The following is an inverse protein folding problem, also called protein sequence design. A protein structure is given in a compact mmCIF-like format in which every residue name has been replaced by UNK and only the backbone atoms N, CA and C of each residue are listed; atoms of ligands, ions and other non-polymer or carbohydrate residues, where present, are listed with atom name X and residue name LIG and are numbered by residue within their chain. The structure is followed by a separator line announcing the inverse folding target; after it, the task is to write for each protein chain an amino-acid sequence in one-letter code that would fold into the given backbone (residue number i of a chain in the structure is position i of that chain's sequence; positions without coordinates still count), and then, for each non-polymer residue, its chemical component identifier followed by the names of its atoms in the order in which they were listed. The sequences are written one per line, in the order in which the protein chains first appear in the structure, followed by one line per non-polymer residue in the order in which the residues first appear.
data_IF_690018165804
#
_entry.id   IF_690018165804
#
_cell.length_a   1.000
_cell.length_b   1.000
_cell.length_c   1.000
_cell.angle_alpha   90.00
_cell.angle_beta   90.00
_cell.angle_gamma   90.00
#
_symmetry.space_group_name_H-M   'P 1'
#
loop_
_entity.id
_entity.type
_entity.pdbx_description
1 polymer ?
#
# COMPACT_ATOMS: atom_id res chain seq x y z
N UNK A 1 -50.93 17.85 -4.88
CA UNK A 1 -50.76 16.92 -5.79
C UNK A 1 -49.64 16.93 -6.98
N UNK A 2 -48.32 15.46 -6.63
CA UNK A 2 -47.22 15.78 -7.43
C UNK A 2 -47.76 15.00 -8.68
N UNK A 3 -48.58 15.82 -9.16
CA UNK A 3 -48.99 15.66 -11.12
C UNK A 3 -48.17 15.39 -11.76
N UNK A 4 -47.14 13.94 -11.90
CA UNK A 4 -45.72 14.05 -12.33
C UNK A 4 -44.67 13.02 -12.39
N UNK A 5 -45.39 11.83 -11.74
CA UNK A 5 -44.70 10.50 -11.57
C UNK A 5 -45.14 9.88 -13.30
N UNK A 6 -44.50 10.26 -13.96
CA UNK A 6 -44.52 9.88 -15.48
C UNK A 6 -44.21 8.30 -15.38
N UNK A 7 -44.98 7.39 -15.27
CA UNK A 7 -44.52 5.95 -15.24
C UNK A 7 -43.62 5.36 -16.57
N UNK A 8 -43.65 5.99 -17.97
CA UNK A 8 -42.81 6.30 -18.70
C UNK A 8 -41.37 6.31 -18.39
N UNK A 9 -41.30 7.46 -17.70
CA UNK A 9 -40.17 8.09 -17.25
C UNK A 9 -39.22 7.14 -16.25
N UNK A 10 -39.96 6.40 -15.67
CA UNK A 10 -39.11 5.38 -14.95
C UNK A 10 -39.23 4.06 -15.14
N UNK A 11 -39.77 3.58 -16.28
CA UNK A 11 -39.65 2.34 -16.79
C UNK A 11 -38.34 2.59 -18.18
N UNK A 12 -38.29 4.16 -18.16
CA UNK A 12 -37.11 3.91 -19.08
C UNK A 12 -35.67 3.96 -18.06
N UNK A 13 -35.68 4.77 -17.19
CA UNK A 13 -34.81 4.77 -15.94
C UNK A 13 -34.45 3.30 -15.74
N UNK A 14 -34.98 2.18 -15.61
CA UNK A 14 -34.81 1.03 -15.28
C UNK A 14 -33.67 0.40 -16.25
N UNK A 15 -34.24 -0.23 -17.63
CA UNK A 15 -33.08 0.13 -18.79
C UNK A 15 -31.74 0.60 -18.66
N UNK A 16 -31.70 1.74 -18.24
CA UNK A 16 -30.59 2.60 -18.33
C UNK A 16 -29.72 2.36 -17.31
N UNK A 17 -30.31 1.92 -15.81
CA UNK A 17 -30.19 1.71 -14.78
C UNK A 17 -29.47 0.19 -15.25
N UNK A 18 -29.53 -0.60 -15.20
CA UNK A 18 -28.93 -1.82 -15.97
C UNK A 18 -27.64 -1.91 -16.84
N UNK A 19 -28.30 -0.51 -18.07
CA UNK A 19 -26.72 -0.68 -19.06
C UNK A 19 -25.89 0.34 -17.84
N UNK A 20 -25.92 0.89 -16.87
CA UNK A 20 -25.07 1.44 -16.36
C UNK A 20 -24.42 0.63 -15.40
N UNK A 21 -25.07 0.22 -14.59
CA UNK A 21 -24.42 -1.33 -14.05
C UNK A 21 -23.79 -2.53 -14.46
N UNK A 22 -24.25 -2.89 -15.55
CA UNK A 22 -23.08 -3.49 -16.62
C UNK A 22 -22.01 -3.18 -17.06
N UNK A 23 -21.92 -1.84 -17.68
CA UNK A 23 -20.97 -0.98 -17.79
C UNK A 23 -19.94 -0.96 -16.62
N UNK A 24 -19.89 -0.58 -15.11
CA UNK A 24 -19.77 -0.45 -14.13
C UNK A 24 -18.72 -1.80 -13.65
N UNK A 25 -19.71 -3.08 -13.96
CA UNK A 25 -19.07 -4.62 -13.62
C UNK A 25 -18.52 -4.78 -14.34
N UNK A 26 -18.24 -4.26 -16.13
CA UNK A 26 -17.04 -5.03 -16.81
C UNK A 26 -16.53 -4.66 -16.49
N UNK A 27 -16.27 -2.73 -16.75
CA UNK A 27 -14.95 -1.90 -15.89
C UNK A 27 -14.32 -2.19 -14.57
N UNK A 28 -14.84 -2.83 -13.58
CA UNK A 28 -14.67 -3.45 -12.31
C UNK A 28 -13.87 -4.18 -12.73
N UNK A 29 -14.25 -5.64 -13.48
CA UNK A 29 -13.79 -7.15 -13.82
C UNK A 29 -12.70 -6.62 -14.38
N UNK A 30 -12.73 -5.51 -15.19
CA UNK A 30 -11.30 -5.78 -16.48
C UNK A 30 -9.97 -5.48 -15.41
N UNK A 31 -10.57 -4.46 -14.75
CA UNK A 31 -9.42 -4.36 -13.79
C UNK A 31 -9.33 -4.68 -12.69
N UNK A 32 -10.12 -5.51 -11.59
CA UNK A 32 -9.67 -6.31 -11.01
C UNK A 32 -9.16 -7.49 -11.71
N UNK A 33 -9.12 -8.08 -12.62
CA UNK A 33 -8.20 -9.47 -13.54
C UNK A 33 -7.20 -8.58 -13.77
N UNK A 34 -6.59 -7.75 -14.28
CA UNK A 34 -5.37 -6.78 -14.61
C UNK A 34 -5.10 -6.54 -13.07
N UNK A 35 -5.25 -6.30 -12.09
CA UNK A 35 -5.12 -5.32 -11.03
C UNK A 35 -4.55 -6.91 -9.59
N UNK A 36 -5.25 -7.72 -10.08
CA UNK A 36 -5.31 -8.97 -9.24
C UNK A 36 -5.68 -8.64 -7.87
N UNK A 37 -7.00 -8.45 -7.77
CA UNK A 37 -7.39 -7.95 -6.39
C UNK A 37 -8.22 -8.46 -5.69
N UNK A 38 -8.24 -9.87 -5.67
CA UNK A 38 -8.52 -11.18 -5.24
C UNK A 38 -7.65 -12.18 -5.09
N UNK A 39 -6.30 -11.93 -5.51
CA UNK A 39 -5.15 -13.02 -5.42
C UNK A 39 -4.58 -12.35 -3.98
N UNK A 40 -4.99 -12.64 -2.87
CA UNK A 40 -4.46 -12.96 -1.28
C UNK A 40 -2.73 -13.03 -1.29
N UNK A 41 -2.60 -13.81 -2.65
CA UNK A 41 -0.91 -14.67 -1.99
C UNK A 41 -0.62 -13.39 -2.94
N UNK A 42 -0.37 -12.61 -3.98
CA UNK A 42 0.04 -11.36 -4.09
C UNK A 42 0.11 -10.50 -2.82
N UNK A 43 -0.93 -9.75 -2.44
CA UNK A 43 -0.61 -9.03 -1.23
C UNK A 43 0.44 -9.60 0.19
N UNK A 44 0.01 -10.65 0.00
CA UNK A 44 0.64 -12.18 1.19
C UNK A 44 2.29 -11.85 0.54
N UNK A 45 2.79 -12.34 -0.30
CA UNK A 45 3.99 -12.16 -0.90
C UNK A 45 4.50 -10.48 -0.92
N UNK A 46 4.16 -9.59 -1.30
CA UNK A 46 4.40 -8.64 -1.19
C UNK A 46 4.76 -8.33 0.24
N UNK A 47 3.75 -8.28 1.07
CA UNK A 47 3.71 -7.56 2.74
C UNK A 47 5.06 -8.73 3.15
N UNK A 48 5.42 -10.06 2.62
CA UNK A 48 6.05 -10.34 3.35
C UNK A 48 7.20 -10.26 2.73
N UNK A 49 7.76 -9.95 1.68
CA UNK A 49 8.40 -9.18 1.21
C UNK A 49 9.14 -8.03 1.11
N UNK A 50 8.33 -7.26 1.91
CA UNK A 50 8.52 -5.80 2.55
C UNK A 50 9.22 -6.23 3.98
N UNK A 51 8.66 -6.87 4.63
CA UNK A 51 9.04 -7.64 6.06
C UNK A 51 10.75 -8.18 5.80
N UNK A 52 11.28 -8.84 5.06
CA UNK A 52 12.14 -9.58 4.96
C UNK A 52 13.15 -8.22 4.52
N UNK A 53 12.91 -7.64 3.05
CA UNK A 53 13.60 -6.75 3.22
C UNK A 53 14.10 -5.69 3.95
N UNK A 54 13.29 -5.30 4.74
CA UNK A 54 13.16 -4.53 6.11
C UNK A 54 14.34 -4.70 6.70
N UNK A 55 14.35 -6.49 6.95
CA UNK A 55 15.38 -6.63 7.93
C UNK A 55 16.84 -7.17 7.20
N UNK A 56 16.92 -7.75 5.99
CA UNK A 56 18.35 -7.56 5.16
C UNK A 56 18.77 -5.93 5.43
N UNK A 57 18.07 -4.92 5.15
CA UNK A 57 18.30 -3.59 5.49
C UNK A 57 18.96 -3.21 6.38
N UNK A 58 18.58 -3.41 7.65
CA UNK A 58 18.44 -3.34 8.91
C UNK A 58 20.07 -4.01 9.04
N UNK A 59 20.40 -5.39 8.75
CA UNK A 59 21.68 -6.30 8.26
C UNK A 59 22.73 -4.98 7.77
N UNK A 60 22.48 -4.95 6.81
CA UNK A 60 23.03 -3.94 5.52
C UNK A 60 23.43 -2.37 6.47
N UNK A 61 22.85 -2.05 7.00
CA UNK A 61 23.10 -0.67 7.90
C UNK A 61 24.00 -0.89 8.85
N UNK A 62 23.74 -2.31 9.75
CA UNK A 62 24.52 -2.24 10.96
C UNK A 62 25.99 -2.38 10.42
N UNK A 63 25.63 -3.29 9.27
CA UNK A 63 27.49 -3.78 8.78
C UNK A 63 28.19 -2.84 8.67
N UNK A 64 27.64 -1.79 8.02
CA UNK A 64 27.83 -0.30 7.33
C UNK A 64 28.49 0.46 8.09
N UNK A 65 27.77 0.36 9.70
CA UNK A 65 28.12 1.25 10.47
C UNK A 65 29.22 0.55 11.27
N UNK A 66 29.24 -0.72 11.80
CA UNK A 66 31.03 -1.32 12.11
C UNK A 66 31.82 -0.93 11.16
N UNK A 67 31.83 -1.01 9.76
CA UNK A 67 32.89 -0.63 9.01
C UNK A 67 33.17 0.08 9.10
N UNK A 68 32.65 1.70 9.03
CA UNK A 68 32.71 3.16 9.36
C UNK A 68 33.69 3.37 10.60
N UNK A 69 33.13 2.83 11.24
CA UNK A 69 33.31 3.21 12.93
C UNK A 69 34.83 2.36 13.07
N UNK A 70 35.55 1.49 12.66
CA UNK A 70 36.75 0.63 12.68
C UNK A 70 37.58 1.58 11.81
N UNK A 71 37.12 2.05 10.09
CA UNK A 71 37.84 2.75 9.15
C UNK A 71 37.82 4.21 9.62
N UNK A 72 37.08 4.81 9.33
CA UNK A 72 36.88 6.62 9.94
C UNK A 72 36.58 6.95 11.35
N UNK A 73 36.30 5.90 12.11
CA UNK A 73 35.86 6.53 13.35
C UNK A 73 34.65 7.38 13.26
N UNK A 74 34.62 8.82 14.35
CA UNK A 74 32.91 9.15 14.65
C UNK A 74 33.54 10.81 13.13
N UNK A 75 33.59 10.54 12.24
CA UNK A 75 33.24 11.68 11.11
C UNK A 75 32.12 11.46 10.56
N UNK A 76 32.23 12.36 9.45
CA UNK A 76 30.84 13.05 8.74
C UNK A 76 29.85 11.37 8.22
N UNK A 77 30.78 10.54 7.65
CA UNK A 77 30.24 9.31 7.29
C UNK A 77 29.15 8.70 8.36
N UNK A 78 30.02 8.35 9.43
CA UNK A 78 29.61 7.81 10.97
C UNK A 78 28.06 8.43 11.26
N UNK A 79 28.06 10.02 11.27
CA UNK A 79 26.97 10.73 11.76
C UNK A 79 25.87 9.91 10.44
N UNK A 80 26.18 10.36 8.71
CA UNK A 80 25.43 9.96 7.73
C UNK A 80 24.58 9.00 7.90
N UNK A 81 25.19 7.94 8.79
CA UNK A 81 24.66 6.20 8.43
C UNK A 81 23.87 5.92 9.75
N UNK A 82 24.19 6.86 10.66
CA UNK A 82 23.10 6.86 12.26
C UNK A 82 22.20 7.50 11.92
N UNK A 83 22.04 9.10 11.42
CA UNK A 83 20.74 9.37 10.58
C UNK A 83 20.03 8.56 9.69
N UNK A 84 20.82 7.51 8.95
CA UNK A 84 19.77 6.55 8.01
C UNK A 84 19.62 5.82 9.32
N UNK A 85 19.98 5.24 10.00
CA UNK A 85 19.44 4.13 10.59
C UNK A 85 18.78 4.38 11.72
N UNK A 86 18.84 5.88 12.43
CA UNK A 86 17.25 6.44 13.18
C UNK A 86 16.21 6.13 12.17
N UNK A 87 16.25 6.98 10.86
CA UNK A 87 15.05 7.01 10.02
C UNK A 87 14.73 5.82 9.40
N UNK A 88 15.22 4.84 9.66
CA UNK A 88 14.98 3.42 9.51
C UNK A 88 14.14 2.99 10.53
N UNK A 89 14.75 3.17 11.52
CA UNK A 89 13.70 2.91 13.02
C UNK A 89 12.35 3.72 12.73
N UNK A 90 12.70 4.90 13.08
CA UNK A 90 11.69 5.52 13.36
C UNK A 90 10.35 5.60 12.40
N UNK A 91 10.74 5.35 10.80
CA UNK A 91 9.82 4.77 9.77
C UNK A 91 8.92 3.14 10.49
N UNK A 92 9.84 2.20 10.69
CA UNK A 92 9.29 1.23 11.33
C UNK A 92 8.21 1.35 12.37
N UNK A 93 8.93 2.33 13.30
CA UNK A 93 7.76 2.72 14.42
C UNK A 93 6.74 3.43 14.36
N UNK A 94 6.65 4.33 13.13
CA UNK A 94 5.28 4.57 12.44
C UNK A 94 4.36 3.75 11.67
N UNK A 95 5.19 2.54 11.13
CA UNK A 95 4.27 2.15 10.52
C UNK A 95 3.65 1.36 11.05
N UNK A 96 4.41 0.64 12.12
CA UNK A 96 3.83 -0.47 13.61
C UNK A 96 2.73 0.28 14.20
N UNK A 97 2.62 1.47 14.37
CA UNK A 97 1.81 2.13 14.95
C UNK A 97 0.44 2.27 13.98
N UNK A 98 0.73 2.43 12.75
CA UNK A 98 -0.22 2.72 12.35
C UNK A 98 -1.13 1.24 11.82
N UNK A 99 -0.41 0.07 11.59
CA UNK A 99 -1.11 -1.47 11.25
C UNK A 99 -1.35 -1.24 12.91
N UNK A 100 -0.94 -1.47 13.90
CA UNK A 100 -1.72 -1.17 14.94
C UNK A 100 -2.76 -1.10 15.23
N UNK A 101 -3.22 0.06 14.80
CA UNK A 101 -4.13 1.10 15.16
C UNK A 101 -5.26 0.22 14.37
N UNK A 102 -5.06 -0.49 13.57
CA UNK A 102 -6.06 -1.23 12.55
C UNK A 102 -6.64 -2.64 12.61
N UNK A 103 -5.67 -3.36 13.61
CA UNK A 103 -6.18 -4.39 14.12
C UNK A 103 -6.72 -4.33 15.43
#
# INVERSE_FOLDING_TARGET
MYEGFDIWTFLVGLPLALVIISIVMVVNWKKGKKERWFDERYKRIHQHARSISWGVTTAAILISWIIVIIIEGPHLAFFIITGIWVAHMVSYAIGAAIASSKN
#
